data_IF_730051559608
#
_entry.id   IF_730051559608
#
_cell.length_a   1.000
_cell.length_b   1.000
_cell.length_c   1.000
_cell.angle_alpha   90.00
_cell.angle_beta   90.00
_cell.angle_gamma   90.00
#
_symmetry.space_group_name_H-M   'P 1'
#
loop_
_entity.id
_entity.type
_entity.pdbx_description
1 polymer ?
#
# COMPACT_ATOMS: atom_id res chain seq x y z
N UNK A 1 8.83 -26.51 -17.39
CA UNK A 1 8.91 -26.84 -16.26
C UNK A 1 8.71 -25.77 -15.32
N UNK A 2 7.83 -25.09 -15.10
CA UNK A 2 7.08 -23.91 -14.42
C UNK A 2 8.70 -24.15 -13.29
N UNK A 3 9.53 -22.91 -13.72
CA UNK A 3 10.59 -22.62 -12.36
C UNK A 3 9.43 -21.68 -11.04
N UNK A 4 8.88 -22.65 -9.85
CA UNK A 4 8.73 -21.85 -8.78
C UNK A 4 9.71 -21.21 -8.13
N UNK A 5 9.77 -20.14 -7.90
CA UNK A 5 10.38 -18.96 -6.81
C UNK A 5 9.91 -18.74 -5.93
N UNK A 6 10.37 -19.27 -4.73
CA UNK A 6 9.48 -19.41 -3.49
C UNK A 6 9.83 -18.14 -2.64
N UNK A 7 11.12 -17.11 -2.74
CA UNK A 7 11.40 -15.84 -2.59
C UNK A 7 10.53 -14.63 -3.40
N UNK A 8 9.98 -15.35 -4.40
CA UNK A 8 9.35 -14.27 -5.04
C UNK A 8 7.38 -15.02 -4.41
N UNK A 9 7.20 -15.60 -3.81
CA UNK A 9 6.05 -15.83 -3.01
C UNK A 9 5.99 -15.41 -1.77
N UNK A 10 7.44 -15.32 -1.19
CA UNK A 10 7.38 -14.28 -0.14
C UNK A 10 7.88 -12.87 -0.08
N UNK A 11 8.06 -11.94 -0.99
CA UNK A 11 8.54 -11.42 -1.18
C UNK A 11 7.62 -9.97 -0.11
N UNK A 12 6.12 -10.42 0.05
CA UNK A 12 5.87 -9.38 1.34
C UNK A 12 5.88 -9.67 2.68
N UNK A 13 5.45 -8.75 3.54
CA UNK A 13 5.19 -9.79 4.80
C UNK A 13 3.72 -8.86 5.35
N UNK A 14 3.54 -9.63 6.15
CA UNK A 14 2.83 -8.58 7.40
C UNK A 14 3.11 -9.08 8.68
N UNK A 15 2.75 -8.24 9.17
CA UNK A 15 2.78 -8.58 11.10
C UNK A 15 1.78 -7.51 11.93
N UNK A 16 1.82 -9.03 12.84
CA UNK A 16 0.17 -8.84 13.41
C UNK A 16 0.48 -8.30 15.07
N UNK A 17 -0.26 -6.92 15.64
CA UNK A 17 0.16 -6.68 16.78
C UNK A 17 -1.68 -7.07 17.43
N UNK A 18 -1.80 -7.50 18.28
CA UNK A 18 -4.06 -7.98 18.72
C UNK A 18 -3.80 -6.93 19.31
N UNK A 19 -3.57 -6.36 20.23
CA UNK A 19 -3.60 -5.06 20.81
C UNK A 19 -2.66 -3.34 20.78
N UNK A 20 -3.05 -3.08 19.77
CA UNK A 20 -2.01 -1.45 19.60
C UNK A 20 -2.84 -0.16 20.19
N UNK A 21 -2.50 0.45 20.18
CA UNK A 21 -3.05 1.70 21.15
C UNK A 21 -2.59 2.93 20.71
N UNK A 22 -3.48 3.52 20.20
CA UNK A 22 -3.34 5.18 19.96
C UNK A 22 -4.35 6.02 19.92
N UNK A 23 -4.18 7.61 19.52
CA UNK A 23 -5.15 8.20 19.67
C UNK A 23 -5.97 8.41 18.40
N UNK A 24 -7.25 8.83 18.65
CA UNK A 24 -8.06 9.05 17.16
C UNK A 24 -7.05 9.93 15.88
N UNK A 25 -6.24 10.82 16.93
CA UNK A 25 -5.64 12.10 15.93
C UNK A 25 -4.34 11.34 15.02
N UNK A 26 -4.06 10.05 15.75
CA UNK A 26 -2.43 9.51 15.20
C UNK A 26 -3.48 8.71 13.97
N UNK A 27 -4.16 8.09 13.32
CA UNK A 27 -4.64 7.56 12.59
C UNK A 27 -4.98 8.91 10.87
N UNK A 28 -4.29 8.57 9.77
CA UNK A 28 -3.86 9.01 8.71
C UNK A 28 -4.79 9.19 7.52
N UNK A 29 -6.24 7.49 7.71
CA UNK A 29 -6.77 8.02 6.54
C UNK A 29 -7.59 6.49 6.80
N UNK A 30 -8.62 6.56 5.64
CA UNK A 30 -8.97 5.13 5.61
C UNK A 30 -8.57 4.19 4.50
N UNK A 31 -9.00 3.05 4.22
CA UNK A 31 -8.40 2.26 3.45
C UNK A 31 -9.33 1.21 2.61
N UNK A 32 -10.55 0.88 3.52
CA UNK A 32 -12.12 0.51 2.82
C UNK A 32 -13.33 1.16 3.16
N UNK A 33 -12.85 2.33 2.89
CA UNK A 33 -14.51 3.71 3.21
C UNK A 33 -14.92 3.07 1.64
N UNK A 34 -16.43 3.52 2.19
CA UNK A 34 -17.28 3.33 0.79
C UNK A 34 -17.40 4.74 0.60
N UNK A 35 -16.98 5.77 0.49
CA UNK A 35 -16.49 7.13 0.24
C UNK A 35 -15.41 7.41 -0.75
N UNK A 36 -15.93 8.46 -1.93
CA UNK A 36 -14.57 8.74 -2.55
C UNK A 36 -13.32 9.44 -1.96
N UNK A 37 -12.54 8.59 -1.11
CA UNK A 37 -11.99 9.27 -0.62
C UNK A 37 -10.93 10.18 -1.31
N UNK A 38 -10.45 9.40 -2.48
CA UNK A 38 -9.76 10.35 -4.15
C UNK A 38 -10.38 11.61 -4.19
N UNK A 39 -11.27 12.24 -3.82
CA UNK A 39 -11.77 13.64 -3.88
C UNK A 39 -10.61 14.57 -3.00
N UNK A 40 -10.40 14.13 -1.78
CA UNK A 40 -10.20 14.76 -0.71
C UNK A 40 -8.57 13.97 -0.51
N UNK A 41 -7.85 15.58 -0.30
CA UNK A 41 -6.50 15.48 0.49
C UNK A 41 -6.43 15.16 2.02
N UNK A 42 -7.62 15.46 3.00
CA UNK A 42 -7.67 14.99 4.14
C UNK A 42 -8.75 14.35 4.54
N UNK A 43 -8.61 13.81 5.96
CA UNK A 43 -9.84 13.90 6.46
C UNK A 43 -10.63 15.02 7.09
N UNK A 44 -9.70 15.81 7.51
CA UNK A 44 -10.42 17.27 7.65
C UNK A 44 -11.09 17.36 6.48
N UNK A 45 -10.29 17.69 5.18
CA UNK A 45 -10.83 18.43 4.27
C UNK A 45 -12.58 17.50 3.68
N UNK A 46 -12.58 16.07 3.65
CA UNK A 46 -13.44 15.20 3.84
C UNK A 46 -14.96 15.54 4.67
N UNK A 47 -14.46 15.89 6.12
CA UNK A 47 -15.71 16.70 6.87
C UNK A 47 -16.15 17.81 6.55
N UNK A 48 -15.19 18.90 6.26
CA UNK A 48 -15.75 19.94 6.05
C UNK A 48 -16.31 20.42 4.63
N UNK A 49 -16.25 19.61 4.08
CA UNK A 49 -17.09 19.72 2.50
C UNK A 49 -18.56 18.71 2.40
N UNK A 50 -18.36 17.08 3.42
CA UNK A 50 -19.23 16.31 2.82
C UNK A 50 -19.83 15.88 4.22
N UNK A 51 -19.84 16.49 5.46
CA UNK A 51 -20.43 16.18 6.79
C UNK A 51 -20.67 17.59 7.63
N UNK A 52 -20.60 19.03 7.12
CA UNK A 52 -20.84 19.74 8.16
C UNK A 52 -21.29 19.94 9.29
N UNK A 53 -22.69 19.07 8.86
CA UNK A 53 -23.49 19.29 9.98
C UNK A 53 -22.89 18.56 11.51
N UNK A 54 -21.70 17.47 11.33
CA UNK A 54 -21.53 16.89 12.27
C UNK A 54 -20.54 18.10 12.91
N UNK A 55 -19.72 18.82 12.45
CA UNK A 55 -18.68 19.60 12.98
C UNK A 55 -19.32 21.15 12.80
N UNK A 56 -20.35 21.45 13.44
CA UNK A 56 -21.36 22.24 12.89
C UNK A 56 -20.92 23.11 14.05
N UNK A 57 -20.63 22.50 15.35
CA UNK A 57 -20.12 22.94 16.67
C UNK A 57 -18.60 22.07 17.22
N UNK A 58 -18.09 22.96 17.79
CA UNK A 58 -16.67 22.29 18.24
C UNK A 58 -16.60 22.21 20.09
N UNK A 59 -17.18 21.40 20.62
CA UNK A 59 -17.68 20.90 21.87
C UNK A 59 -17.61 19.80 22.33
N UNK A 60 -17.63 19.22 23.39
CA UNK A 60 -17.00 17.91 23.66
C UNK A 60 -18.40 16.95 23.41
N UNK A 61 -19.59 17.90 23.96
CA UNK A 61 -21.22 17.20 23.27
C UNK A 61 -21.13 16.88 22.15
N UNK A 62 -20.79 17.41 21.15
CA UNK A 62 -20.58 16.95 19.71
C UNK A 62 -19.29 15.83 19.65
N UNK A 63 -18.22 15.94 20.03
CA UNK A 63 -17.64 14.73 20.14
C UNK A 63 -17.98 13.50 20.64
N UNK A 64 -18.66 13.58 22.02
CA UNK A 64 -19.34 12.99 22.21
C UNK A 64 -20.48 12.03 21.79
N UNK A 65 -21.34 12.59 20.97
CA UNK A 65 -22.07 12.30 19.87
C UNK A 65 -21.92 11.75 18.38
N UNK A 66 -20.91 12.11 18.29
CA UNK A 66 -20.19 11.37 16.66
C UNK A 66 -19.69 10.17 17.12
N UNK A 67 -19.02 9.96 18.89
CA UNK A 67 -17.87 9.19 19.23
C UNK A 67 -19.16 7.79 19.01
N UNK A 68 -20.38 8.30 19.47
CA UNK A 68 -21.51 7.23 20.29
C UNK A 68 -21.92 6.22 18.91
N UNK A 69 -21.70 7.07 17.11
CA UNK A 69 -22.01 6.08 16.11
C UNK A 69 -21.63 4.68 16.39
N UNK A 70 -22.65 3.84 15.52
CA UNK A 70 -22.54 2.41 15.90
C UNK A 70 -21.20 1.82 14.98
N UNK A 71 -21.19 2.19 14.03
CA UNK A 71 -20.33 2.34 12.53
C UNK A 71 -18.94 2.15 12.52
N UNK A 72 -18.57 2.55 14.18
CA UNK A 72 -17.30 3.39 14.28
C UNK A 72 -16.79 1.73 15.43
N UNK A 73 -16.64 1.05 14.18
CA UNK A 73 -16.31 -0.19 14.75
C UNK A 73 -15.36 -0.47 15.95
N UNK A 74 -14.47 -0.02 15.06
CA UNK A 74 -12.56 0.46 16.45
C UNK A 74 -13.40 0.83 17.41
N UNK A 75 -14.29 1.40 18.06
CA UNK A 75 -14.83 1.71 19.23
C UNK A 75 -16.07 0.54 19.54
N UNK A 76 -17.46 0.62 18.90
CA UNK A 76 -18.44 0.02 19.33
C UNK A 76 -18.11 -1.88 19.13
N UNK A 77 -17.10 -2.60 18.77
CA UNK A 77 -17.14 -3.50 17.79
C UNK A 77 -15.48 -4.46 17.93
N UNK A 78 -15.15 -5.79 18.87
CA UNK A 78 -13.99 -6.16 19.02
C UNK A 78 -13.39 -6.32 17.43
N UNK A 79 -13.66 -7.10 16.81
CA UNK A 79 -13.44 -7.47 15.84
C UNK A 79 -13.31 -7.38 14.06
N UNK A 80 -14.16 -6.13 14.15
CA UNK A 80 -14.83 -5.96 12.66
C UNK A 80 -13.38 -4.64 11.79
N UNK A 81 -13.22 -3.47 12.78
CA UNK A 81 -12.25 -2.82 12.20
C UNK A 81 -10.79 -3.05 12.83
N UNK A 82 -9.67 -2.62 11.84
CA UNK A 82 -8.34 -2.68 11.97
C UNK A 82 -7.36 -1.94 11.82
N UNK A 83 -6.32 -1.50 12.26
CA UNK A 83 -5.26 -0.65 11.68
C UNK A 83 -4.30 -1.60 10.56
N UNK A 84 -3.97 -0.36 9.77
CA UNK A 84 -2.90 -0.90 8.54
C UNK A 84 -1.76 -0.29 8.49
N UNK A 85 -0.66 0.09 8.46
CA UNK A 85 0.32 0.69 7.84
C UNK A 85 1.10 -0.39 6.83
N UNK A 86 1.91 0.62 5.67
CA UNK A 86 2.76 -0.07 4.82
C UNK A 86 3.94 0.32 5.60
N UNK A 87 4.91 -0.42 5.76
CA UNK A 87 6.63 -0.10 6.15
C UNK A 87 6.95 1.45 5.62
N UNK A 88 7.03 1.14 4.11
CA UNK A 88 7.16 2.56 3.29
C UNK A 88 6.65 3.69 2.90
N UNK A 89 5.27 4.10 3.62
CA UNK A 89 4.97 4.64 4.10
C UNK A 89 4.40 5.29 5.22
N UNK A 90 4.47 4.49 6.48
CA UNK A 90 4.57 4.80 7.77
C UNK A 90 3.71 5.24 8.21
N UNK A 91 1.96 5.97 7.34
CA UNK A 91 0.97 6.56 8.01
C UNK A 91 -0.03 5.03 8.61
N UNK A 92 -0.67 6.07 9.65
CA UNK A 92 -1.53 4.67 10.10
C UNK A 92 -3.18 4.71 9.34
N UNK A 93 -3.47 3.87 8.41
CA UNK A 93 -4.95 3.58 7.60
C UNK A 93 -6.15 2.52 8.71
N UNK A 94 -6.95 3.12 9.11
CA UNK A 94 -8.14 2.14 9.57
C UNK A 94 -8.97 1.85 8.45
N UNK A 95 -8.93 0.02 8.66
CA UNK A 95 -9.75 -0.39 7.73
C UNK A 95 -11.27 -0.34 8.04
N UNK A 96 -11.65 0.23 7.95
CA UNK A 96 -13.15 0.77 8.04
C UNK A 96 -14.13 0.18 7.23
N UNK A 97 -15.00 -0.63 8.02
CA UNK A 97 -16.17 -1.44 7.02
C UNK A 97 -18.04 0.17 7.13
N UNK A 98 -17.74 1.26 7.66
CA UNK A 98 -18.53 1.95 8.41
C UNK A 98 -18.05 3.40 9.34
N UNK A 99 -19.13 3.94 9.13
CA UNK A 99 -18.66 4.87 10.19
C UNK A 99 -17.46 6.25 9.49
N UNK A 100 -17.25 6.64 8.55
CA UNK A 100 -15.61 6.95 8.09
C UNK A 100 -16.02 9.16 8.68
N UNK A 101 -17.29 9.07 8.44
CA UNK A 101 -17.94 10.62 8.65
C UNK A 101 -17.45 10.95 10.08
N UNK A 102 -18.45 9.59 10.52
CA UNK A 102 -18.82 10.44 12.51
C UNK A 102 -17.38 9.97 12.66
N UNK A 103 -16.43 9.53 12.37
CA UNK A 103 -14.87 8.82 13.12
C UNK A 103 -14.12 10.33 12.54
N UNK A 104 -14.25 10.86 11.21
CA UNK A 104 -13.31 11.34 11.21
C UNK A 104 -13.61 12.97 11.26
N UNK A 105 -15.28 13.34 11.69
CA UNK A 105 -15.73 14.83 12.81
C UNK A 105 -15.11 14.17 13.91
N UNK A 106 -14.74 13.44 14.55
CA UNK A 106 -14.66 12.88 16.08
C UNK A 106 -13.57 13.36 16.33
N UNK A 107 -12.50 12.94 14.81
CA UNK A 107 -10.88 12.93 14.92
C UNK A 107 -10.79 14.89 14.64
N UNK A 108 -11.18 15.45 13.75
CA UNK A 108 -11.76 17.25 13.43
C UNK A 108 -11.73 17.59 15.16
N UNK A 109 -12.83 17.36 15.69
CA UNK A 109 -13.34 18.03 16.85
C UNK A 109 -12.56 17.63 18.12
N UNK A 110 -11.85 16.44 18.23
CA UNK A 110 -10.56 16.23 19.59
C UNK A 110 -9.68 17.12 19.28
N UNK A 111 -9.00 17.30 18.02
CA UNK A 111 -8.18 17.84 17.42
C UNK A 111 -7.86 19.62 18.06
N UNK A 112 -8.98 20.18 17.52
CA UNK A 112 -9.28 21.17 17.85
C UNK A 112 -9.48 21.69 19.41
N UNK A 113 -10.32 20.70 20.21
CA UNK A 113 -10.76 20.66 21.62
C UNK A 113 -8.97 20.23 22.33
N UNK A 114 -8.21 20.08 21.69
CA UNK A 114 -6.85 19.02 22.15
C UNK A 114 -7.65 17.87 23.70
N UNK A 115 -8.49 17.69 22.66
CA UNK A 115 -8.89 16.33 23.75
C UNK A 115 -8.02 14.79 23.27
N UNK A 116 -7.63 14.06 24.20
CA UNK A 116 -7.24 12.79 23.74
C UNK A 116 -8.00 12.10 23.62
N UNK A 117 -8.97 10.99 22.35
CA UNK A 117 -9.54 9.63 22.07
C UNK A 117 -8.90 8.67 22.04
N UNK A 118 -8.37 7.75 23.15
CA UNK A 118 -7.82 6.94 22.96
C UNK A 118 -8.57 5.48 22.48
N UNK A 119 -7.58 5.20 21.00
CA UNK A 119 -8.73 3.92 20.53
C UNK A 119 -7.34 2.61 21.15
N UNK A 120 -7.98 1.41 20.87
CA UNK A 120 -7.11 0.27 20.91
C UNK A 120 -7.70 -0.71 19.82
N UNK A 121 -6.80 -1.45 18.96
CA UNK A 121 -7.49 -2.57 18.37
C UNK A 121 -5.74 -3.31 17.56
N UNK A 122 -6.28 -4.62 16.74
CA UNK A 122 -5.31 -4.99 15.99
C UNK A 122 -4.64 -4.10 14.81
N UNK A 123 -3.26 -4.58 14.85
CA UNK A 123 -2.86 -3.63 14.01
C UNK A 123 -1.74 -4.39 13.20
N UNK A 124 -1.81 -4.21 11.53
CA UNK A 124 -1.38 -5.04 10.93
C UNK A 124 0.35 -3.84 10.00
N UNK A 125 1.32 -4.74 10.03
CA UNK A 125 2.37 -3.88 9.59
C UNK A 125 2.79 -4.38 8.43
N UNK A 126 3.10 -3.98 7.30
CA UNK A 126 3.22 -4.82 5.84
C UNK A 126 4.30 -4.54 5.63
N UNK A 127 5.04 -5.30 4.86
CA UNK A 127 6.69 -4.87 4.86
C UNK A 127 7.46 -5.85 3.40
N UNK A 128 8.51 -5.75 3.31
CA UNK A 128 9.14 -5.86 1.98
C UNK A 128 9.55 -7.20 2.85
N UNK A 129 10.05 -8.08 2.40
CA UNK A 129 10.86 -9.33 2.78
C UNK A 129 12.17 -8.93 1.99
N UNK A 130 13.11 -8.68 3.06
CA UNK A 130 14.74 -8.26 2.32
C UNK A 130 15.29 -9.45 1.92
N UNK A 131 15.09 -10.67 2.71
CA UNK A 131 15.89 -12.12 2.41
C UNK A 131 15.39 -12.43 0.90
N UNK A 132 14.31 -12.40 1.29
CA UNK A 132 13.51 -12.68 -0.43
C UNK A 132 14.08 -11.46 -1.43
N UNK A 133 14.20 -10.24 -0.99
CA UNK A 133 14.70 -10.07 -2.12
C UNK A 133 15.67 -9.56 -2.61
N UNK A 134 17.04 -9.71 -1.26
CA UNK A 134 18.41 -10.00 -1.91
C UNK A 134 18.44 -11.28 -2.67
N UNK A 135 17.88 -12.10 -2.38
CA UNK A 135 17.88 -13.76 -3.19
C UNK A 135 17.48 -13.21 -4.73
N UNK A 136 16.02 -12.69 -5.14
CA UNK A 136 15.43 -12.01 -6.20
C UNK A 136 16.63 -11.49 -6.67
N UNK A 137 17.20 -9.86 -6.44
CA UNK A 137 18.36 -9.31 -6.27
C UNK A 137 19.37 -9.57 -6.76
N UNK A 138 19.62 -10.96 -6.35
CA UNK A 138 20.86 -11.35 -6.78
C UNK A 138 20.75 -12.19 -8.12
N UNK A 139 19.79 -13.04 -8.41
CA UNK A 139 19.21 -13.83 -9.68
C UNK A 139 18.98 -13.08 -10.74
N UNK A 140 18.37 -11.96 -10.32
CA UNK A 140 17.27 -11.18 -11.64
C UNK A 140 17.99 -10.03 -11.57
N UNK A 141 18.19 -9.21 -12.52
CA UNK A 141 17.82 -7.99 -12.99
C UNK A 141 16.51 -7.67 -13.10
N UNK A 142 15.97 -6.34 -12.32
CA UNK A 142 13.98 -6.56 -12.62
C UNK A 142 13.55 -5.09 -12.93
N UNK A 143 12.79 -5.11 -14.01
CA UNK A 143 12.34 -4.02 -14.51
C UNK A 143 10.94 -4.06 -14.82
N UNK A 144 10.46 -2.56 -14.91
CA UNK A 144 8.73 -2.48 -15.27
C UNK A 144 8.91 -2.14 -16.82
N UNK A 145 7.60 -2.94 -17.06
CA UNK A 145 7.73 -2.55 -18.66
C UNK A 145 6.26 -2.22 -18.60
N UNK A 146 5.84 -2.37 -19.26
CA UNK A 146 4.20 -1.91 -19.95
C UNK A 146 3.53 -2.88 -20.57
N UNK A 147 2.42 -4.02 -19.56
CA UNK A 147 1.66 -4.63 -20.04
C UNK A 147 0.77 -4.85 -21.43
N UNK A 148 0.80 -3.51 -22.29
CA UNK A 148 0.11 -3.86 -23.30
C UNK A 148 0.42 -4.68 -24.27
N UNK A 149 -0.50 -5.22 -25.38
CA UNK A 149 -0.13 -6.73 -25.85
C UNK A 149 1.15 -6.63 -27.20
N UNK A 150 0.87 -5.09 -27.59
CA UNK A 150 1.90 -4.90 -28.72
C UNK A 150 3.73 -4.66 -27.85
N UNK A 151 4.00 -4.14 -26.91
CA UNK A 151 4.65 -4.26 -26.02
C UNK A 151 5.47 -5.63 -25.73
N UNK A 152 4.62 -6.20 -24.94
CA UNK A 152 4.76 -7.45 -24.83
C UNK A 152 4.92 -8.47 -26.09
N UNK A 153 4.53 -8.30 -27.01
CA UNK A 153 4.72 -9.33 -27.98
C UNK A 153 6.25 -8.45 -28.81
N UNK A 154 6.53 -7.40 -29.08
CA UNK A 154 7.37 -6.72 -29.77
C UNK A 154 8.56 -7.24 -28.62
N UNK A 155 8.68 -7.30 -27.40
CA UNK A 155 9.71 -7.60 -26.47
C UNK A 155 10.09 -9.19 -26.39
N UNK A 156 8.78 -9.93 -26.07
CA UNK A 156 9.30 -11.23 -26.65
C UNK A 156 9.80 -11.75 -27.62
N UNK A 157 9.23 -11.36 -29.33
CA UNK A 157 9.70 -11.25 -30.28
C UNK A 157 11.55 -11.00 -30.27
N UNK A 158 11.59 -9.61 -29.63
CA UNK A 158 13.24 -9.38 -29.57
C UNK A 158 14.30 -10.74 -28.35
N UNK A 159 13.46 -10.58 -28.02
CA UNK A 159 13.67 -12.24 -26.88
C UNK A 159 13.89 -13.42 -26.97
N UNK A 160 13.09 -13.88 -28.08
CA UNK A 160 13.40 -14.92 -28.87
C UNK A 160 14.20 -15.18 -30.31
N UNK A 161 14.34 -13.71 -30.51
CA UNK A 161 15.45 -13.48 -31.89
C UNK A 161 16.24 -13.63 -31.03
N UNK A 162 17.30 -12.53 -30.39
CA UNK A 162 18.17 -12.74 -29.42
C UNK A 162 18.71 -13.94 -28.60
N UNK A 163 17.31 -14.45 -28.27
CA UNK A 163 17.80 -16.32 -27.10
C UNK A 163 18.28 -15.79 -26.30
N UNK A 164 17.65 -14.67 -25.48
CA UNK A 164 17.81 -14.32 -24.33
C UNK A 164 16.47 -15.24 -23.20
N UNK A 165 16.62 -15.24 -22.13
CA UNK A 165 16.01 -15.59 -21.39
C UNK A 165 15.33 -14.81 -20.29
N UNK A 166 13.83 -15.06 -20.33
CA UNK A 166 13.33 -13.77 -19.27
C UNK A 166 12.53 -14.47 -18.45
N UNK A 167 12.04 -13.85 -17.55
CA UNK A 167 10.41 -14.34 -17.16
C UNK A 167 9.73 -13.30 -16.53
N UNK A 168 8.72 -13.15 -16.49
CA UNK A 168 7.49 -11.58 -16.11
C UNK A 168 6.60 -11.91 -15.30
N UNK A 169 5.68 -11.43 -14.79
CA UNK A 169 4.81 -11.30 -13.40
C UNK A 169 3.98 -10.03 -13.62
N UNK A 170 2.32 -9.92 -14.36
CA UNK A 170 2.01 -9.18 -13.67
C UNK A 170 2.17 -7.91 -12.43
N UNK A 171 2.19 -6.59 -12.69
CA UNK A 171 2.16 -5.64 -10.89
C UNK A 171 1.27 -5.61 -10.34
N UNK A 172 0.69 -5.60 -9.27
CA UNK A 172 -0.36 -5.63 -8.45
C UNK A 172 -1.14 -4.14 -8.83
N UNK A 173 -2.24 -4.05 -8.38
CA UNK A 173 -3.40 -2.69 -8.58
C UNK A 173 -2.51 -1.67 -7.89
N UNK A 174 -2.58 -0.29 -8.46
CA UNK A 174 -3.08 0.08 -9.36
C UNK A 174 -2.30 -0.05 -10.60
N UNK A 175 -1.21 -0.89 -10.69
CA UNK A 175 0.24 -0.71 -12.21
C UNK A 175 -0.61 -1.65 -12.77
N UNK A 176 -1.85 -2.37 -13.09
CA UNK A 176 -2.60 -3.46 -13.67
C UNK A 176 -2.06 -3.59 -15.21
N UNK A 177 -1.65 -2.71 -15.72
CA UNK A 177 -1.01 -2.36 -17.63
C UNK A 177 0.19 -2.36 -17.43
N UNK A 178 0.90 -2.83 -16.35
CA UNK A 178 2.59 -3.12 -16.29
C UNK A 178 2.48 -4.22 -15.76
N UNK A 179 3.90 -4.54 -16.22
CA UNK A 179 4.49 -6.06 -15.88
C UNK A 179 5.98 -6.19 -15.10
N UNK A 180 6.44 -6.95 -14.28
CA UNK A 180 8.01 -7.10 -14.29
C UNK A 180 8.78 -8.03 -14.82
N UNK A 181 9.91 -7.53 -15.45
CA UNK A 181 10.54 -8.94 -16.15
C UNK A 181 11.65 -9.16 -15.70
N UNK A 182 12.28 -10.30 -15.60
CA UNK A 182 13.18 -10.84 -14.64
C UNK A 182 14.31 -11.08 -16.27
N UNK A 183 15.67 -10.70 -15.58
CA UNK A 183 16.56 -11.08 -16.75
C UNK A 183 17.11 -11.66 -16.09
N UNK A 184 17.57 -13.15 -15.59
CA UNK A 184 18.89 -13.73 -14.95
C UNK A 184 20.26 -13.44 -15.10
N UNK A 185 20.79 -12.87 -14.17
CA UNK A 185 22.50 -12.22 -14.54
C UNK A 185 23.15 -13.75 -14.87
N UNK A 186 23.07 -14.90 -14.94
CA UNK A 186 23.81 -15.63 -14.38
C UNK A 186 23.93 -16.22 -16.46
N UNK A 187 22.77 -15.57 -17.49
CA UNK A 187 23.03 -15.72 -18.62
C UNK A 187 23.20 -14.69 -19.28
N UNK A 188 23.92 -14.94 -20.42
CA UNK A 188 24.77 -13.53 -21.31
C UNK A 188 24.36 -12.60 -21.77
N UNK A 189 22.79 -13.43 -22.52
CA UNK A 189 22.11 -12.35 -23.56
C UNK A 189 21.40 -12.01 -22.86
N UNK A 190 20.87 -12.56 -21.29
CA UNK A 190 19.59 -11.56 -20.55
C UNK A 190 20.29 -10.49 -19.87
N UNK A 191 21.90 -10.83 -19.27
CA UNK A 191 22.44 -9.89 -18.78
C UNK A 191 22.95 -8.04 -19.85
N UNK A 192 22.89 -9.04 -21.03
CA UNK A 192 23.50 -7.88 -22.02
C UNK A 192 21.90 -7.08 -22.47
N UNK A 193 21.19 -7.96 -22.39
CA UNK A 193 19.48 -7.05 -22.29
C UNK A 193 19.00 -6.01 -21.27
N UNK A 194 19.88 -6.19 -19.81
CA UNK A 194 19.44 -5.87 -18.20
C UNK A 194 20.48 -4.37 -19.04
N UNK A 195 21.35 -4.82 -19.86
CA UNK A 195 22.57 -3.14 -19.77
C UNK A 195 21.78 -2.42 -20.44
N UNK A 196 20.55 -2.82 -21.76
CA UNK A 196 20.31 -1.78 -22.46
C UNK A 196 19.14 -1.68 -22.07
N UNK A 197 18.52 -2.14 -21.43
CA UNK A 197 17.42 -1.71 -20.51
C UNK A 197 18.18 -0.12 -19.32
N UNK A 198 18.59 -0.87 -18.95
CA UNK A 198 19.34 0.50 -17.95
C UNK A 198 20.19 1.49 -18.75
N UNK A 199 20.53 1.13 -19.77
CA UNK A 199 21.29 2.19 -21.05
C UNK A 199 19.88 3.04 -21.62
N UNK A 200 18.64 3.01 -21.42
CA UNK A 200 17.54 3.29 -21.82
C UNK A 200 16.43 3.70 -20.76
N UNK A 201 17.41 3.83 -19.23
CA UNK A 201 16.39 4.53 -18.40
C UNK A 201 15.01 3.63 -17.77
N UNK A 202 15.26 2.76 -18.27
CA UNK A 202 13.69 1.81 -18.09
C UNK A 202 13.95 1.91 -16.35
N UNK A 203 12.72 1.81 -15.74
CA UNK A 203 12.63 1.49 -14.20
C UNK A 203 12.98 -0.01 -13.55
N UNK A 204 14.11 0.46 -12.68
CA UNK A 204 14.78 -0.68 -12.16
C UNK A 204 13.65 -0.84 -10.41
N UNK A 205 12.81 -2.06 -10.98
CA UNK A 205 11.68 -2.27 -9.91
C UNK A 205 12.86 -2.80 -8.94
N UNK A 206 13.96 -3.88 -8.78
CA UNK A 206 14.64 -4.42 -8.14
C UNK A 206 15.11 -3.63 -6.97
N UNK A 207 15.94 -1.93 -7.95
CA UNK A 207 16.33 -1.26 -7.41
C UNK A 207 15.70 -1.08 -6.15
N UNK A 208 14.37 -0.25 -6.61
CA UNK A 208 13.46 0.53 -6.04
C UNK A 208 12.59 -0.25 -5.03
N UNK A 209 12.19 -1.51 -5.06
CA UNK A 209 12.19 -2.01 -3.57
C UNK A 209 13.07 -1.98 -2.39
N UNK A 210 14.64 -2.07 -2.90
CA UNK A 210 15.41 -1.85 -2.18
C UNK A 210 15.32 -0.64 -1.04
N UNK A 211 15.32 0.61 -1.74
CA UNK A 211 15.12 1.41 -1.93
C UNK A 211 14.32 1.73 -0.27
N UNK A 212 12.96 1.40 -0.32
CA UNK A 212 11.81 1.62 -0.10
C UNK A 212 11.12 0.48 0.95
N UNK A 213 12.61 -0.82 0.87
CA UNK A 213 12.30 -1.46 1.79
C UNK A 213 13.20 -1.31 3.28
N UNK A 214 14.11 -0.74 3.13
CA UNK A 214 14.70 0.04 4.38
C UNK A 214 14.93 1.53 4.59
N UNK A 215 13.63 1.78 4.70
CA UNK A 215 12.78 3.18 5.04
C UNK A 215 12.20 3.07 6.60
#
# INVERSE_FOLDING_TARGET
>A
MSVRREDLLNLGTTREVERWECDIQDVDGFSASKSELHLFKSMDAMVEKNSKEMIDEITPEKLAENLAWDEIRIISRVDHDFFQTWSWDGRVFLMNSGGSHHFAASKYIAKRLNIEVPLSGRYRVHGINQVALESLTQDFEIFVMSSYHTHQMCFHRAMQSFKATYYWKDLPRPYTDQCAVFLPKAERRSAKVAEILHASAFQDLGRYLKDISTR
#
